data_IF_054855710839
#
_entry.id   IF_054855710839
#
_cell.length_a   1.000
_cell.length_b   1.000
_cell.length_c   1.000
_cell.angle_alpha   90.00
_cell.angle_beta   90.00
_cell.angle_gamma   90.00
#
_symmetry.space_group_name_H-M   'P 1'
#
loop_
_entity.id
_entity.type
_entity.pdbx_description
1 polymer ?
#
# COMPACT_ATOMS: atom_id res chain seq x y z
N UNK A 1 -5.18 3.22 -1.40
CA UNK A 1 -4.34 3.73 -2.34
C UNK A 1 -5.44 4.85 -3.52
N UNK A 2 -5.06 6.13 -3.36
CA UNK A 2 -6.05 6.82 -4.16
C UNK A 2 -5.81 7.02 -5.58
N UNK A 3 -6.50 6.07 -6.05
CA UNK A 3 -6.27 6.49 -7.94
C UNK A 3 -6.99 7.28 -8.47
N UNK A 4 -7.44 8.17 -8.10
CA UNK A 4 -8.47 9.80 -8.53
C UNK A 4 -7.04 10.79 -8.39
N UNK A 5 -6.17 10.57 -7.48
CA UNK A 5 -5.36 11.76 -7.54
C UNK A 5 -3.84 11.00 -8.22
N UNK A 6 -3.07 11.97 -9.17
CA UNK A 6 -2.05 11.40 -9.53
C UNK A 6 -0.56 11.45 -8.63
N UNK A 7 -0.96 12.19 -7.45
CA UNK A 7 -0.09 12.35 -6.21
C UNK A 7 0.73 10.97 -5.95
N UNK A 8 1.94 10.42 -6.23
CA UNK A 8 2.62 9.32 -5.50
C UNK A 8 2.60 9.34 -3.99
N UNK A 9 1.87 8.46 -3.65
CA UNK A 9 2.30 7.70 -1.88
C UNK A 9 3.61 7.34 -1.37
N UNK A 10 4.15 7.80 -0.12
CA UNK A 10 5.46 7.11 -0.11
C UNK A 10 5.01 5.47 0.88
N UNK A 11 5.97 5.27 0.81
CA UNK A 11 6.24 3.48 1.79
C UNK A 11 5.68 3.32 2.83
N UNK A 12 5.93 4.81 3.49
CA UNK A 12 5.35 4.99 4.95
C UNK A 12 4.46 5.48 4.69
N UNK A 13 3.45 6.21 3.81
CA UNK A 13 1.97 6.09 4.18
C UNK A 13 1.24 5.15 3.93
N UNK A 14 1.89 4.40 2.94
CA UNK A 14 1.53 3.34 2.76
C UNK A 14 0.98 2.17 4.18
N UNK A 15 2.45 2.24 4.86
CA UNK A 15 2.96 1.08 6.12
C UNK A 15 1.87 1.73 7.15
N UNK A 16 2.15 2.89 7.16
CA UNK A 16 0.96 3.64 8.62
C UNK A 16 -0.51 2.94 8.09
N UNK A 17 -0.74 3.17 6.91
CA UNK A 17 -2.30 2.93 6.27
C UNK A 17 -2.61 1.37 6.51
N UNK A 18 -1.62 0.39 6.55
CA UNK A 18 -1.45 -1.25 6.83
C UNK A 18 -1.56 -1.36 8.19
N UNK A 19 -0.97 -0.54 9.10
CA UNK A 19 -0.57 -1.05 10.60
C UNK A 19 -1.91 -0.80 10.96
N UNK A 20 -2.67 0.41 10.70
CA UNK A 20 -4.26 0.49 10.89
C UNK A 20 -5.04 -0.45 10.65
N UNK A 21 -4.95 -1.26 9.81
CA UNK A 21 -5.98 -2.04 9.18
C UNK A 21 -5.80 -3.65 10.26
N UNK A 22 -4.31 -3.85 10.59
CA UNK A 22 -4.22 -4.36 11.29
C UNK A 22 -4.07 -4.76 13.12
N UNK A 23 -4.91 -2.83 13.16
CA UNK A 23 -5.28 -3.19 14.77
C UNK A 23 -6.57 -3.42 14.79
N UNK A 24 -7.42 -3.35 13.85
CA UNK A 24 -8.89 -4.53 13.66
C UNK A 24 -8.42 -5.50 12.98
N UNK A 25 -7.85 -6.09 12.02
CA UNK A 25 -7.96 -7.20 11.46
C UNK A 25 -6.45 -8.12 11.78
N UNK A 26 -7.05 -9.92 11.77
CA UNK A 26 -5.42 -10.50 11.88
C UNK A 26 -5.21 -10.42 10.20
N UNK A 27 -3.63 -10.42 10.60
CA UNK A 27 -2.83 -10.21 9.06
C UNK A 27 -3.22 -11.14 7.82
N UNK A 28 -3.56 -12.53 7.94
CA UNK A 28 -4.10 -13.76 7.78
C UNK A 28 -5.48 -12.79 6.52
N UNK A 29 -6.47 -11.91 7.16
CA UNK A 29 -7.56 -11.42 6.56
C UNK A 29 -7.02 -10.28 5.99
N UNK A 30 -5.76 -9.48 5.52
CA UNK A 30 -5.49 -8.66 5.50
C UNK A 30 -5.29 -8.76 3.77
N UNK A 31 -5.49 -7.86 2.40
CA UNK A 31 -5.43 -8.17 1.51
C UNK A 31 -4.66 -6.28 0.95
N UNK A 32 -3.74 -6.13 0.68
CA UNK A 32 -3.06 -4.71 0.07
C UNK A 32 -3.12 -4.73 -1.24
N UNK A 33 -4.35 -3.78 -2.01
CA UNK A 33 -4.74 -3.30 -3.12
C UNK A 33 -4.92 -2.19 -3.64
N UNK A 34 -4.79 -1.69 -4.38
CA UNK A 34 -5.19 -0.18 -4.75
C UNK A 34 -6.36 -0.21 -4.31
N UNK A 35 -7.58 1.04 -4.72
CA UNK A 35 -8.79 1.45 -4.41
C UNK A 35 -10.14 0.81 -5.68
N UNK A 36 -9.26 1.03 -6.74
CA UNK A 36 -9.66 0.69 -8.19
C UNK A 36 -8.58 0.28 -9.07
N UNK A 37 -9.12 0.32 -10.34
CA UNK A 37 -8.14 0.26 -11.80
C UNK A 37 -7.11 1.48 -11.68
N UNK A 38 -6.19 1.27 -12.22
CA UNK A 38 -5.14 2.59 -12.27
C UNK A 38 -5.46 3.07 -13.92
N UNK A 39 -6.30 2.34 -14.70
CA UNK A 39 -6.90 2.92 -16.12
C UNK A 39 -6.36 4.06 -16.32
N UNK A 40 -7.00 5.12 -15.68
CA UNK A 40 -7.17 6.48 -16.01
C UNK A 40 -5.63 7.43 -15.04
N UNK A 41 -4.71 6.80 -14.68
CA UNK A 41 -3.25 7.37 -14.50
C UNK A 41 -2.02 7.02 -15.30
N UNK A 42 -1.55 7.95 -15.60
CA UNK A 42 0.10 8.01 -16.40
C UNK A 42 0.46 6.94 -15.74
N UNK A 43 0.98 5.85 -16.82
CA UNK A 43 1.99 4.78 -16.47
C UNK A 43 2.71 4.93 -15.99
N UNK A 44 3.32 5.83 -15.57
CA UNK A 44 4.93 6.34 -14.77
C UNK A 44 4.29 6.25 -13.02
N UNK A 45 2.94 7.13 -13.20
CA UNK A 45 2.44 7.83 -11.72
C UNK A 45 2.04 6.11 -11.26
N UNK A 46 1.54 5.40 -12.01
CA UNK A 46 0.58 3.75 -11.77
C UNK A 46 1.88 3.07 -11.51
N UNK A 47 2.93 3.21 -11.94
CA UNK A 47 4.07 2.21 -11.72
C UNK A 47 4.81 3.01 -9.96
N UNK A 48 4.86 4.18 -9.74
CA UNK A 48 5.69 4.43 -8.90
C UNK A 48 4.60 4.69 -7.39
N UNK A 49 3.23 4.53 -8.06
CA UNK A 49 2.55 4.39 -6.56
C UNK A 49 2.27 2.71 -6.53
N UNK A 50 2.63 1.62 -7.47
CA UNK A 50 2.41 0.25 -6.95
C UNK A 50 3.74 0.16 -6.53
N UNK A 51 4.96 0.65 -6.96
CA UNK A 51 6.37 0.66 -5.89
C UNK A 51 6.26 1.36 -4.79
N UNK A 52 5.54 2.28 -4.50
CA UNK A 52 5.36 2.38 -3.08
C UNK A 52 4.23 1.33 -2.34
N UNK A 53 3.63 1.12 -2.83
CA UNK A 53 2.60 0.18 -2.38
C UNK A 53 2.94 -1.71 -2.06
N UNK A 54 3.65 -1.90 -2.98
CA UNK A 54 5.07 -3.31 -2.29
C UNK A 54 6.04 -2.51 -1.27
N UNK A 55 6.42 -1.56 -1.70
CA UNK A 55 7.84 -1.30 -0.52
C UNK A 55 7.34 -0.88 1.01
N UNK A 56 6.35 -0.59 0.73
CA UNK A 56 5.71 0.18 2.31
C UNK A 56 5.12 -1.50 3.15
N UNK A 57 4.11 -2.22 1.93
CA UNK A 57 3.84 -3.63 2.64
C UNK A 57 4.99 -4.54 2.98
N UNK A 58 6.03 -4.68 2.06
CA UNK A 58 7.46 -5.23 2.67
C UNK A 58 7.79 -4.14 4.32
N UNK A 59 7.48 -3.51 3.87
CA UNK A 59 7.78 -2.76 5.70
C UNK A 59 7.69 -3.38 7.04
N UNK A 60 6.41 -3.78 6.54
CA UNK A 60 5.27 -3.89 7.43
C UNK A 60 5.64 -5.93 7.62
N UNK A 61 5.53 -6.66 6.81
CA UNK A 61 5.65 -7.98 6.75
C UNK A 61 7.29 -7.83 7.44
N UNK A 62 8.19 -7.34 7.38
CA UNK A 62 9.39 -7.61 8.30
C UNK A 62 9.35 -7.15 9.58
N UNK A 63 8.34 -6.69 10.45
CA UNK A 63 8.23 -6.10 11.52
C UNK A 63 7.29 -7.11 12.08
N UNK A 64 6.12 -8.12 11.32
CA UNK A 64 5.35 -9.18 11.49
C UNK A 64 6.33 -10.63 12.11
N UNK A 65 7.56 -10.82 10.69
CA UNK A 65 8.17 -11.87 11.18
C UNK A 65 9.24 -11.98 12.02
N UNK A 66 9.45 -10.36 12.98
CA UNK A 66 9.97 -10.44 13.70
C UNK A 66 10.14 -10.80 15.56
N UNK A 67 8.48 -11.22 15.49
CA UNK A 67 7.63 -11.77 16.65
C UNK A 67 7.50 -13.48 16.41
#
# INVERSE_FOLDING_TARGET
MDVHNPRVESPEEVASALRKALEVFDQEMVYVNPDCGLKLLPKDVAFKKLKAMVDGTSMVRRELLKH
#
